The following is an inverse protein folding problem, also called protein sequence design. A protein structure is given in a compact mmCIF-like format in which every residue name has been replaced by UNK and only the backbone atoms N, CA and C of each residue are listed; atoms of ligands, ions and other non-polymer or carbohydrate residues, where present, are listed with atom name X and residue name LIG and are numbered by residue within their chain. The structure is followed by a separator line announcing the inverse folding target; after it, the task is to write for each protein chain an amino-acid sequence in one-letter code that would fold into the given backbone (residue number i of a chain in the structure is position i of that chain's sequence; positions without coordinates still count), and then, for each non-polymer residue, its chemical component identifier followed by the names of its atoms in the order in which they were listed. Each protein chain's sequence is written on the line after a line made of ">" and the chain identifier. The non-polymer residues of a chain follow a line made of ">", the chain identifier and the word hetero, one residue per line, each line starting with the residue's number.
data_IF_894751745647
#
_entry.id   IF_894751745647
#
_cell.length_a   1.000
_cell.length_b   1.000
_cell.length_c   1.000
_cell.angle_alpha   90.00
_cell.angle_beta   90.00
_cell.angle_gamma   90.00
#
_symmetry.space_group_name_H-M   'P 1'
#
loop_
_entity.id
_entity.type
_entity.pdbx_description
1 polymer ?
#
# COMPACT_ATOMS: atom_id res chain seq x y z
N UNK A 1 -16.66 11.97 -12.96
CA UNK A 1 -16.45 11.80 -11.22
C UNK A 1 -17.52 12.43 -10.36
N UNK A 2 -18.95 12.46 -10.76
CA UNK A 2 -19.70 12.95 -9.70
C UNK A 2 -20.51 11.59 -9.04
N UNK A 3 -20.00 10.49 -8.99
CA UNK A 3 -20.02 9.28 -8.51
C UNK A 3 -19.07 8.72 -7.82
N UNK A 4 -17.96 8.92 -7.70
CA UNK A 4 -16.49 8.70 -7.07
C UNK A 4 -16.71 9.13 -5.63
N UNK A 5 -16.65 8.64 -4.01
CA UNK A 5 -16.54 9.08 -2.86
C UNK A 5 -14.52 8.73 -2.61
N UNK A 6 -14.05 9.84 -2.14
CA UNK A 6 -12.60 10.15 -1.98
C UNK A 6 -12.82 9.48 -0.61
N UNK A 7 -12.02 8.72 -0.32
CA UNK A 7 -11.87 7.96 1.13
C UNK A 7 -10.32 8.71 1.49
N UNK A 8 -10.39 9.05 3.03
CA UNK A 8 -8.74 9.91 3.24
C UNK A 8 -8.28 8.27 4.65
N UNK A 9 -7.07 8.66 4.34
CA UNK A 9 -6.05 7.66 5.14
C UNK A 9 -7.17 7.54 6.95
N UNK A 10 -6.54 6.02 7.15
CA UNK A 10 -7.16 6.07 8.36
C UNK A 10 -8.18 6.13 8.53
N UNK A 11 -9.17 6.54 8.00
CA UNK A 11 -10.70 6.91 7.84
C UNK A 11 -11.59 5.70 7.83
N UNK A 12 -12.04 5.44 8.53
CA UNK A 12 -13.25 4.00 7.92
C UNK A 12 -14.75 4.75 7.52
N UNK A 13 -15.32 4.10 6.70
CA UNK A 13 -16.44 4.30 5.75
C UNK A 13 -16.82 3.04 5.82
N UNK A 14 -18.59 3.42 5.95
CA UNK A 14 -19.76 2.47 6.12
C UNK A 14 -20.25 2.66 4.79
N UNK A 15 -19.67 1.08 3.95
CA UNK A 15 -20.23 1.36 2.10
C UNK A 15 -21.77 0.56 2.09
N UNK A 16 -21.80 -0.18 2.95
CA UNK A 16 -23.14 -1.26 2.95
C UNK A 16 -23.30 -1.20 4.85
N UNK A 17 -24.65 -1.76 4.49
CA UNK A 17 -25.30 -2.69 5.75
C UNK A 17 -24.15 -3.19 6.77
N UNK A 18 -23.62 -3.97 5.83
CA UNK A 18 -22.18 -5.25 6.45
C UNK A 18 -21.29 -4.86 5.94
N UNK A 19 -20.92 -3.90 5.36
CA UNK A 19 -19.12 -3.48 4.90
C UNK A 19 -18.90 -2.71 5.35
N UNK A 20 -17.71 -2.28 5.97
CA UNK A 20 -16.77 -1.51 6.18
C UNK A 20 -15.73 -1.69 5.42
N UNK A 21 -14.90 0.43 5.04
CA UNK A 21 -13.30 -0.36 4.72
C UNK A 21 -12.74 0.92 5.07
N UNK A 22 -11.18 0.77 5.41
CA UNK A 22 -10.10 1.67 6.36
C UNK A 22 -9.47 1.51 5.66
N UNK A 23 -8.69 2.92 4.74
CA UNK A 23 -7.58 2.99 3.94
C UNK A 23 -6.57 3.07 4.84
N UNK A 24 -5.23 2.62 3.98
CA UNK A 24 -3.67 2.30 4.53
C UNK A 24 -2.92 3.16 3.63
N UNK A 25 -2.01 3.89 4.00
CA UNK A 25 -0.76 4.14 3.34
C UNK A 25 -0.21 2.91 2.24
N UNK A 26 -0.01 2.88 1.35
CA UNK A 26 1.25 1.83 0.49
C UNK A 26 2.29 2.26 0.35
N UNK A 27 2.35 2.94 0.43
CA UNK A 27 4.37 3.53 0.35
C UNK A 27 4.65 3.42 -1.55
N UNK A 28 3.62 2.86 -2.38
CA UNK A 28 4.33 2.59 -3.85
C UNK A 28 3.99 3.85 -4.76
N UNK A 29 2.88 4.61 -5.04
CA UNK A 29 2.67 5.96 -5.56
C UNK A 29 1.82 6.96 -4.47
N UNK A 30 1.98 8.21 -4.99
CA UNK A 30 1.03 9.00 -4.48
C UNK A 30 -0.38 8.93 -4.50
N UNK A 31 -0.72 8.68 -3.18
CA UNK A 31 -2.44 8.10 -2.81
C UNK A 31 -2.32 6.65 -3.27
N UNK A 32 -1.32 6.29 -2.92
CA UNK A 32 -1.68 4.48 -3.27
C UNK A 32 -2.29 4.16 -1.44
N UNK A 33 -3.25 3.06 -1.55
CA UNK A 33 -3.59 2.82 -0.85
C UNK A 33 -3.90 1.04 -0.66
N UNK A 34 -3.83 0.92 0.78
CA UNK A 34 -3.74 -0.81 0.74
C UNK A 34 -5.73 -0.25 1.77
N UNK A 35 -6.49 -1.44 1.81
CA UNK A 35 -7.48 -1.45 1.99
C UNK A 35 -8.07 -2.27 3.20
N UNK A 36 -8.29 -2.18 4.26
CA UNK A 36 -8.60 -3.16 5.23
C UNK A 36 -9.84 -3.02 5.14
N UNK A 37 -10.82 -4.47 4.85
CA UNK A 37 -12.73 -4.39 4.24
C UNK A 37 -12.82 -5.60 5.43
N UNK A 38 -14.12 -4.88 6.14
CA UNK A 38 -14.91 -5.80 6.88
C UNK A 38 -15.95 -6.25 6.36
N UNK A 39 -16.45 -7.42 6.63
CA UNK A 39 -17.82 -7.88 6.48
C UNK A 39 -18.58 -8.69 7.26
N UNK A 40 -19.13 -8.04 7.62
CA UNK A 40 -19.93 -9.19 9.19
C UNK A 40 -19.02 -9.12 10.56
N UNK A 41 -18.79 -10.39 10.52
CA UNK A 41 -17.06 -10.88 11.16
C UNK A 41 -16.22 -11.28 10.44
N UNK A 42 -16.07 -11.19 9.61
CA UNK A 42 -15.39 -11.95 8.28
C UNK A 42 -14.33 -10.48 7.97
N UNK A 43 -13.28 -10.50 8.17
CA UNK A 43 -12.34 -9.28 7.57
C UNK A 43 -10.76 -9.76 6.29
N UNK A 44 -10.44 -8.87 5.59
CA UNK A 44 -9.52 -8.76 4.53
C UNK A 44 -8.68 -7.25 4.61
N UNK A 45 -7.14 -7.80 4.40
CA UNK A 45 -6.34 -6.48 3.65
C UNK A 45 -6.67 -6.93 1.89
N UNK A 46 -6.97 -6.29 1.39
CA UNK A 46 -5.91 -6.34 -0.13
C UNK A 46 -4.91 -4.78 -0.47
N UNK A 47 -3.60 -5.16 -0.28
CA UNK A 47 -2.71 -4.52 -0.58
C UNK A 47 -2.97 -3.43 -1.61
N UNK A 48 -3.12 -3.68 -2.86
CA UNK A 48 -2.37 -3.58 -4.01
C UNK A 48 -1.02 -3.85 -4.24
N UNK A 49 -0.90 -2.27 -5.03
CA UNK A 49 1.00 -2.91 -5.08
C UNK A 49 1.32 -1.60 -3.82
N UNK A 50 2.52 -2.44 -3.10
CA UNK A 50 2.80 -1.79 -1.94
C UNK A 50 4.39 -1.87 -1.43
N UNK A 51 4.84 -1.25 -0.82
CA UNK A 51 6.17 -1.12 -1.02
C UNK A 51 6.48 -0.45 0.22
N UNK A 52 7.60 -1.33 0.95
CA UNK A 52 7.81 -1.67 2.88
C UNK A 52 9.31 -0.72 2.64
N UNK A 53 9.94 -0.18 1.59
CA UNK A 53 11.02 0.35 1.75
C UNK A 53 10.72 1.96 1.14
N UNK A 54 10.97 2.89 2.15
CA UNK A 54 11.08 4.41 2.09
C UNK A 54 11.67 5.13 0.67
N UNK A 55 11.14 5.96 -0.26
CA UNK A 55 11.85 6.21 -1.01
C UNK A 55 12.17 8.19 -1.05
N UNK A 56 12.62 8.39 -1.51
CA UNK A 56 13.16 10.28 -1.38
C UNK A 56 11.33 11.06 -1.27
N UNK A 57 10.60 10.74 -1.71
CA UNK A 57 9.06 11.44 -1.72
C UNK A 57 7.71 10.56 -1.31
N UNK A 58 8.03 9.20 -0.90
CA UNK A 58 7.38 7.96 -0.43
C UNK A 58 8.01 7.37 0.73
N UNK A 59 6.86 7.34 1.44
CA UNK A 59 7.26 6.77 2.95
C UNK A 59 7.03 5.13 2.63
N UNK A 60 7.43 4.26 3.51
CA UNK A 60 6.62 2.53 3.84
C UNK A 60 5.59 2.12 3.78
N UNK A 61 5.11 1.48 3.03
CA UNK A 61 3.51 1.16 3.67
C UNK A 61 2.93 0.93 4.94
N UNK A 62 1.87 1.72 5.28
CA UNK A 62 1.68 1.08 6.85
C UNK A 62 0.39 1.26 7.16
N UNK A 63 0.06 0.33 7.93
CA UNK A 63 -0.98 0.01 8.72
C UNK A 63 -1.24 -0.26 10.31
N UNK A 64 -2.45 -0.22 11.13
CA UNK A 64 -2.07 -0.54 12.30
C UNK A 64 -1.81 -2.16 12.26
N UNK A 65 -1.56 -2.25 13.88
CA UNK A 65 -1.60 -4.17 14.08
C UNK A 65 -2.92 -5.20 13.60
N UNK A 66 -3.66 -5.00 12.56
CA UNK A 66 -4.39 -5.55 12.14
C UNK A 66 -4.30 -7.24 12.06
N UNK A 67 -5.45 -7.59 12.11
CA UNK A 67 -4.91 -9.41 12.34
C UNK A 67 -6.46 -9.80 11.38
N UNK A 68 -6.19 -9.36 10.09
CA UNK A 68 -7.30 -10.21 9.14
C UNK A 68 -7.51 -11.42 8.97
N UNK A 69 -8.85 -12.28 8.65
CA UNK A 69 -8.55 -13.59 8.52
C UNK A 69 -8.07 -13.80 6.62
N UNK A 70 -8.02 -13.09 5.85
CA UNK A 70 -7.64 -13.46 4.64
C UNK A 70 -6.57 -11.96 4.27
N UNK A 71 -5.95 -12.20 3.78
CA UNK A 71 -4.48 -11.43 3.11
C UNK A 71 -4.44 -11.47 1.45
N UNK A 72 -4.85 -10.54 1.03
CA UNK A 72 -4.68 -10.82 -0.39
C UNK A 72 -3.49 -9.92 -0.84
N UNK A 73 -2.51 -10.14 -0.98
CA UNK A 73 -1.02 -9.44 -1.61
C UNK A 73 -0.68 -9.28 -2.89
N UNK A 74 0.04 -8.25 -3.62
CA UNK A 74 1.31 -8.68 -4.57
C UNK A 74 2.56 -9.38 -4.63
N UNK A 75 2.70 -10.03 -5.49
CA UNK A 75 3.78 -10.51 -5.66
C UNK A 75 5.12 -10.53 -6.80
N UNK A 76 4.59 -9.15 -7.60
CA UNK A 76 5.74 -9.08 -8.36
C UNK A 76 7.21 -9.03 -8.45
N UNK A 77 7.82 -8.86 -7.22
CA UNK A 77 9.38 -9.62 -7.08
C UNK A 77 9.47 -10.66 -6.71
N UNK A 78 8.03 -11.57 -5.85
CA UNK A 78 8.69 -13.12 -5.52
C UNK A 78 9.80 -13.36 -4.69
N UNK A 79 11.16 -14.06 -5.70
CA UNK A 79 12.26 -14.45 -5.23
C UNK A 79 13.38 -13.28 -5.40
N UNK A 80 12.94 -11.95 -6.03
CA UNK A 80 13.94 -11.34 -6.47
C UNK A 80 14.13 -10.46 -5.36
N UNK A 81 15.41 -10.67 -4.78
CA UNK A 81 16.15 -9.21 -3.83
C UNK A 81 16.85 -8.14 -4.86
N UNK A 82 16.23 -7.21 -3.61
CA UNK A 82 15.90 -5.85 -4.65
C UNK A 82 17.53 -5.18 -3.90
N UNK A 83 18.28 -4.96 -4.53
CA UNK A 83 19.23 -3.56 -4.02
C UNK A 83 19.10 -2.67 -2.67
N UNK A 84 19.94 -2.04 -2.24
CA UNK A 84 19.98 -1.09 -1.15
C UNK A 84 19.62 0.34 -2.16
N UNK A 85 18.28 0.80 -1.65
CA UNK A 85 18.42 2.02 -2.39
C UNK A 85 19.29 3.19 -3.06
N UNK A 86 20.55 3.15 -1.90
CA UNK A 86 21.38 3.43 -2.08
C UNK A 86 22.58 3.10 -3.10
N UNK A 87 22.78 2.20 -3.35
CA UNK A 87 23.19 1.59 -4.41
C UNK A 87 22.84 1.75 -5.55
N UNK A 88 21.48 1.88 -5.40
CA UNK A 88 20.81 1.84 -7.39
C UNK A 88 21.08 3.60 -7.40
N UNK A 89 20.73 4.66 -6.57
CA UNK A 89 20.82 5.94 -7.01
C UNK A 89 22.31 6.34 -7.25
N UNK A 90 23.60 5.59 -6.87
CA UNK A 90 24.77 5.45 -6.99
C UNK A 90 24.87 5.03 -8.51
N UNK A 91 24.56 3.83 -8.68
CA UNK A 91 24.65 3.21 -9.92
C UNK A 91 24.21 4.28 -11.38
N UNK A 92 22.74 5.10 -10.71
CA UNK A 92 22.06 5.80 -11.84
C UNK A 92 23.26 7.09 -11.91
N UNK A 93 23.60 7.56 -11.09
CA UNK A 93 24.32 8.82 -11.07
C UNK A 93 25.76 8.39 -12.05
N UNK A 94 26.16 7.37 -12.43
CA UNK A 94 27.64 6.78 -12.69
C UNK A 94 26.74 6.77 -14.05
N UNK A 95 25.89 6.36 -14.47
CA UNK A 95 25.07 5.75 -16.06
C UNK A 95 24.83 7.62 -16.91
N UNK A 96 24.54 8.54 -15.80
CA UNK A 96 23.80 9.72 -16.32
C UNK A 96 25.04 10.93 -16.21
N UNK A 97 26.07 10.51 -15.45
CA UNK A 97 27.37 11.49 -15.27
C UNK A 97 28.46 10.85 -16.46
N UNK A 98 28.37 9.88 -17.16
CA UNK A 98 29.06 9.43 -17.63
C UNK A 98 29.10 9.71 -19.19
#
# INVERSE_FOLDING_TARGET
>A
MKRVTTVDLKRTVRVDSDIEIQAYYAGHVLGAAMFYVKVGDDSCVYTGDCNMTPDRHLGAAQSDALQPDLRITESTYATTVRDSKRSREREFLKKVTA
#
